data_IF_543024301825
#
_entry.id   IF_543024301825
#
_cell.length_a   1.000
_cell.length_b   1.000
_cell.length_c   1.000
_cell.angle_alpha   90.00
_cell.angle_beta   90.00
_cell.angle_gamma   90.00
#
_symmetry.space_group_name_H-M   'P 1'
#
loop_
_entity.id
_entity.type
_entity.pdbx_description
1 polymer ?
#
# COMPACT_ATOMS: atom_id res chain seq x y z
N UNK A 1 -15.13 4.00 18.29
CA UNK A 1 -15.15 4.11 18.45
C UNK A 1 -15.02 3.85 18.22
N UNK A 2 -14.97 3.63 18.38
CA UNK A 2 -15.65 3.30 18.59
C UNK A 2 -15.38 3.72 19.14
N UNK A 3 -15.00 2.78 19.20
CA UNK A 3 -15.26 3.45 19.56
C UNK A 3 -15.04 2.74 19.37
N UNK A 4 -15.40 3.07 19.62
CA UNK A 4 -15.18 3.14 19.81
C UNK A 4 -15.36 2.63 19.69
N UNK A 5 -15.30 2.26 20.85
CA UNK A 5 -15.16 1.85 20.97
C UNK A 5 -14.83 1.68 21.28
N UNK A 6 -14.31 1.94 21.56
CA UNK A 6 -14.12 2.14 22.04
C UNK A 6 -13.98 1.75 21.91
N UNK A 7 -13.81 1.66 22.66
CA UNK A 7 -13.48 1.84 22.51
C UNK A 7 -12.61 1.86 23.40
N UNK A 8 -12.32 1.57 23.45
CA UNK A 8 -11.69 1.14 24.25
C UNK A 8 -11.11 0.85 23.91
N UNK A 9 -11.37 0.62 24.37
CA UNK A 9 -9.87 -0.13 24.77
C UNK A 9 -8.97 -0.30 23.75
N UNK A 10 -8.70 -0.52 23.35
CA UNK A 10 -8.36 -0.64 22.14
C UNK A 10 -7.90 0.35 21.51
N UNK A 11 -8.01 1.29 22.06
CA UNK A 11 -7.55 2.48 21.18
C UNK A 11 -5.72 2.76 21.61
N UNK A 12 -5.80 2.08 22.41
CA UNK A 12 -4.06 2.04 23.02
C UNK A 12 -2.99 1.62 21.94
N UNK A 13 -3.74 0.88 21.20
CA UNK A 13 -2.91 -0.57 19.91
C UNK A 13 -3.33 0.10 18.54
N UNK A 14 -3.79 1.24 18.78
CA UNK A 14 -4.07 1.94 16.81
C UNK A 14 -2.39 1.84 16.31
N UNK A 15 -1.55 1.85 16.76
CA UNK A 15 -0.03 1.87 16.16
C UNK A 15 -0.07 0.62 15.73
N UNK A 16 -0.10 -0.07 16.81
CA UNK A 16 0.03 -1.75 16.65
C UNK A 16 -0.43 -2.32 14.95
N UNK A 17 -2.27 -1.97 15.56
CA UNK A 17 -2.96 -2.43 14.67
C UNK A 17 -2.82 -1.88 12.58
N UNK A 18 -2.52 -0.84 12.97
CA UNK A 18 -1.97 0.24 11.86
C UNK A 18 -0.62 -0.48 11.46
N UNK A 19 0.39 -1.10 12.20
CA UNK A 19 1.48 -1.25 11.43
C UNK A 19 1.60 -3.01 11.18
N UNK A 20 0.66 -3.84 11.62
CA UNK A 20 0.28 -5.26 11.25
C UNK A 20 -0.41 -5.17 9.99
N UNK A 21 -1.86 -4.18 10.18
CA UNK A 21 -2.30 -3.69 8.56
C UNK A 21 -1.49 -3.69 7.46
N UNK A 22 -1.03 -2.83 7.43
CA UNK A 22 0.18 -2.19 6.72
C UNK A 22 0.82 -3.40 5.93
N UNK A 23 1.43 -4.47 6.87
CA UNK A 23 2.58 -5.15 6.75
C UNK A 23 1.28 -6.59 5.55
N UNK A 24 0.55 -6.40 6.35
CA UNK A 24 -0.44 -7.70 5.76
C UNK A 24 -0.93 -7.29 4.44
N UNK A 25 -1.64 -5.70 4.03
CA UNK A 25 -1.83 -5.30 3.18
C UNK A 25 -0.70 -5.29 2.21
N UNK A 26 0.50 -4.96 2.29
CA UNK A 26 2.02 -4.55 1.27
C UNK A 26 2.15 -6.36 0.87
N UNK A 27 1.75 -7.70 1.94
CA UNK A 27 2.28 -8.69 1.30
C UNK A 27 1.18 -8.88 0.53
N UNK A 28 -0.21 -8.64 0.28
CA UNK A 28 -1.28 -8.84 -0.58
C UNK A 28 -0.80 -7.91 -2.24
N UNK A 29 0.24 -7.04 -2.25
CA UNK A 29 0.14 -6.32 -3.31
C UNK A 29 -1.03 -5.27 -2.91
N UNK A 30 -0.52 -4.58 -2.18
CA UNK A 30 -1.39 -3.21 -2.07
C UNK A 30 -0.40 -2.01 -1.81
N UNK A 31 -0.24 -0.93 -2.53
CA UNK A 31 0.52 0.48 -1.88
C UNK A 31 0.47 0.97 -1.06
N UNK A 32 1.21 2.08 -0.94
CA UNK A 32 0.86 2.87 0.38
C UNK A 32 0.03 4.06 0.59
N UNK A 33 -0.42 4.30 -1.01
CA UNK A 33 -1.44 5.27 -0.64
C UNK A 33 -2.78 4.40 -0.62
N UNK A 34 -3.25 3.24 -0.97
CA UNK A 34 -4.10 2.91 -0.38
C UNK A 34 -4.34 2.45 0.84
N UNK A 35 -3.06 1.93 1.15
CA UNK A 35 -2.98 0.89 2.87
C UNK A 35 -3.27 2.65 3.59
N UNK A 36 -3.06 3.36 3.48
CA UNK A 36 -3.33 4.97 4.12
C UNK A 36 -4.42 5.24 3.55
N UNK A 37 -5.36 5.00 2.54
CA UNK A 37 -6.59 5.34 2.50
C UNK A 37 -6.82 4.55 3.77
N UNK A 38 -7.50 3.29 3.42
CA UNK A 38 -8.01 2.24 4.10
C UNK A 38 -7.88 2.41 5.79
N UNK A 39 -6.72 2.56 6.23
CA UNK A 39 -6.11 3.32 8.05
C UNK A 39 -7.15 4.54 8.01
N UNK A 40 -7.16 5.04 7.01
CA UNK A 40 -8.24 6.29 7.56
C UNK A 40 -9.68 6.08 7.50
N UNK A 41 -10.32 5.52 6.89
CA UNK A 41 -11.61 5.12 6.70
C UNK A 41 -11.68 4.23 7.84
N UNK A 42 -10.77 3.72 8.53
CA UNK A 42 -10.60 2.76 9.84
C UNK A 42 -10.56 3.97 11.13
N UNK A 43 -10.55 5.13 10.78
CA UNK A 43 -10.27 5.87 12.17
C UNK A 43 -8.69 5.99 12.67
N UNK A 44 -7.62 5.63 11.63
CA UNK A 44 -6.42 5.70 12.01
C UNK A 44 -6.35 7.26 11.76
N UNK A 45 -5.82 7.83 12.38
CA UNK A 45 -5.02 8.91 12.14
C UNK A 45 -4.13 9.23 11.20
N UNK A 46 -4.15 10.60 10.14
CA UNK A 46 -3.60 10.19 8.94
C UNK A 46 -1.98 10.81 9.23
N UNK A 47 -1.32 11.37 10.50
CA UNK A 47 -0.26 11.19 10.78
C UNK A 47 0.19 10.40 11.15
N UNK A 48 -0.02 9.57 11.44
CA UNK A 48 0.14 8.34 12.27
C UNK A 48 0.38 7.03 11.00
N UNK A 49 -0.50 7.16 9.98
CA UNK A 49 -0.82 5.93 9.02
C UNK A 49 0.42 6.62 8.44
N UNK A 50 0.70 8.05 8.21
CA UNK A 50 2.11 8.35 7.02
C UNK A 50 3.10 7.82 8.12
N UNK A 51 3.93 8.04 9.16
CA UNK A 51 4.53 7.68 9.74
C UNK A 51 5.08 6.17 9.72
N UNK A 52 3.89 5.27 9.89
CA UNK A 52 4.12 3.81 9.98
C UNK A 52 3.88 3.16 8.72
N UNK A 53 3.58 3.85 7.81
CA UNK A 53 3.87 3.46 5.91
C UNK A 53 5.19 3.94 5.93
N UNK A 54 5.73 5.03 6.15
CA UNK A 54 7.23 5.46 5.82
C UNK A 54 8.60 4.99 6.29
N UNK A 55 8.21 4.02 8.08
CA UNK A 55 8.76 3.19 8.82
C UNK A 55 9.23 1.82 7.86
N UNK A 56 7.76 1.26 7.73
CA UNK A 56 8.04 0.10 6.95
C UNK A 56 8.83 -0.14 5.83
N UNK A 57 8.70 1.71 4.97
CA UNK A 57 9.41 1.07 3.63
C UNK A 57 9.11 -0.04 2.57
N UNK A 58 10.65 0.03 1.76
CA UNK A 58 10.44 -0.90 0.77
C UNK A 58 9.41 -1.47 -0.16
N UNK A 59 8.97 -0.18 -0.24
CA UNK A 59 7.42 0.14 -1.25
C UNK A 59 7.78 -0.47 -2.71
N UNK A 60 9.20 0.38 -3.19
CA UNK A 60 9.57 0.26 -4.14
C UNK A 60 10.04 -1.72 -4.63
N UNK A 61 10.25 -2.58 -4.15
CA UNK A 61 10.07 -3.86 -3.85
C UNK A 61 9.18 -4.38 -3.66
N UNK A 62 8.07 -3.91 -3.08
CA UNK A 62 6.49 -3.97 -3.32
C UNK A 62 5.78 -3.95 -4.15
N UNK A 63 6.22 -2.85 -5.08
CA UNK A 63 5.52 -2.25 -6.55
C UNK A 63 5.90 -3.73 -7.01
N UNK A 64 7.24 -3.76 -7.60
CA UNK A 64 7.92 -5.21 -8.35
C UNK A 64 7.02 -6.68 -7.65
N UNK A 65 7.33 -6.98 -6.52
CA UNK A 65 6.45 -8.03 -6.59
C UNK A 65 4.70 -8.28 -6.59
N UNK A 66 4.43 -6.52 -6.46
CA UNK A 66 2.58 -7.18 -6.77
C UNK A 66 2.68 -6.86 -8.71
N UNK A 67 3.96 -6.21 -9.15
CA UNK A 67 3.72 -6.26 -10.87
C UNK A 67 4.31 -7.90 -11.01
N UNK A 68 5.31 -8.65 -10.58
CA UNK A 68 5.64 -10.15 -10.96
C UNK A 68 4.66 -11.19 -10.64
N UNK A 69 3.74 -10.60 -9.32
CA UNK A 69 2.66 -11.75 -9.77
C UNK A 69 1.80 -11.65 -10.23
N UNK A 70 1.36 -10.68 -10.77
CA UNK A 70 0.43 -10.12 -11.83
C UNK A 70 0.78 -10.53 -13.67
N UNK A 71 1.64 -9.65 -13.85
CA UNK A 71 2.42 -10.23 -15.19
C UNK A 71 3.73 -11.09 -14.98
N UNK A 72 3.42 -12.14 -15.09
CA UNK A 72 4.65 -13.18 -15.00
C UNK A 72 5.51 -13.51 -16.17
N UNK A 73 4.86 -12.44 -17.37
CA UNK A 73 5.85 -12.31 -18.24
C UNK A 73 6.69 -11.33 -18.40
N UNK A 74 6.69 -10.28 -17.25
CA UNK A 74 7.08 -9.07 -17.14
C UNK A 74 6.67 -8.10 -18.12
N UNK A 75 8.14 -6.69 -18.04
CA UNK A 75 7.37 -5.78 -18.93
C UNK A 75 6.84 -6.17 -20.09
N UNK A 76 5.35 -5.17 -20.62
CA UNK A 76 5.22 -5.34 -21.98
C UNK A 76 6.09 -4.50 -22.99
N UNK A 77 6.47 -4.98 -24.07
CA UNK A 77 7.09 -3.87 -25.16
C UNK A 77 6.50 -3.16 -25.78
N UNK A 78 5.02 -3.24 -25.47
CA UNK A 78 4.17 -2.23 -26.36
C UNK A 78 3.47 -1.13 -25.81
N UNK A 79 3.07 0.05 -25.74
CA UNK A 79 3.11 1.00 -25.31
C UNK A 79 1.92 1.19 -24.67
N UNK A 80 0.82 0.34 -25.13
CA UNK A 80 -0.33 0.69 -24.39
C UNK A 80 -0.49 -0.81 -23.34
N UNK A 81 -0.30 -1.83 -23.83
CA UNK A 81 -0.03 -2.77 -22.28
C UNK A 81 0.84 -2.45 -21.00
N UNK A 82 1.75 -1.66 -21.61
CA UNK A 82 3.18 -1.19 -20.58
C UNK A 82 2.18 0.04 -19.49
N UNK A 83 1.11 0.66 -20.46
CA UNK A 83 0.08 1.80 -19.94
C UNK A 83 -0.80 0.47 -19.32
N UNK A 84 -1.10 0.17 -19.31
CA UNK A 84 -2.26 -0.53 -18.76
C UNK A 84 -1.26 -1.39 -17.45
N UNK A 85 -0.36 -1.58 -17.33
CA UNK A 85 0.42 -2.38 -16.53
C UNK A 85 0.37 -1.58 -15.62
N UNK A 86 1.31 0.10 -15.58
CA UNK A 86 1.28 0.96 -15.01
C UNK A 86 0.00 1.37 -14.26
N UNK A 87 -1.04 1.39 -14.92
CA UNK A 87 -2.28 1.27 -14.19
C UNK A 87 -2.85 0.55 -13.50
N UNK A 88 -2.95 -0.83 -13.43
CA UNK A 88 -2.71 -1.83 -12.28
C UNK A 88 -1.98 -1.65 -11.06
N UNK A 89 -0.57 -0.93 -10.98
CA UNK A 89 0.21 -0.41 -10.00
C UNK A 89 -0.62 0.63 -8.82
N UNK A 90 -0.85 1.73 -9.86
CA UNK A 90 -1.96 2.49 -9.69
C UNK A 90 -3.15 2.81 -8.97
N UNK A 91 -3.99 1.49 -9.31
CA UNK A 91 -4.72 1.29 -8.90
C UNK A 91 -4.92 0.25 -7.01
N UNK A 92 -3.37 -0.56 -7.51
CA UNK A 92 -3.25 -0.82 -6.40
C UNK A 92 -2.54 -0.09 -5.32
N UNK A 93 -2.16 1.23 -5.53
CA UNK A 93 -2.03 2.47 -4.47
C UNK A 93 -0.79 2.79 -4.85
N UNK A 94 0.02 2.12 -5.45
CA UNK A 94 1.71 2.36 -5.54
C UNK A 94 1.78 4.29 -6.25
N UNK A 95 2.51 4.55 -5.49
CA UNK A 95 2.94 6.18 -6.03
C UNK A 95 3.87 5.81 -7.65
N UNK A 96 3.98 7.67 -8.05
CA UNK A 96 4.96 7.40 -9.45
C UNK A 96 6.30 6.92 -9.19
N UNK A 97 6.76 7.14 -8.20
CA UNK A 97 7.65 6.95 -8.09
C UNK A 97 8.34 5.43 -8.11
N UNK A 98 7.25 4.64 -7.24
CA UNK A 98 7.45 3.24 -7.02
C UNK A 98 7.17 2.63 -8.25
N UNK A 99 5.72 3.21 -9.36
CA UNK A 99 5.64 2.40 -10.40
C UNK A 99 6.78 2.59 -10.96
N UNK A 100 7.50 3.84 -11.59
CA UNK A 100 8.79 4.20 -12.34
C UNK A 100 9.57 3.23 -12.09
N UNK A 101 9.87 2.89 -10.62
CA UNK A 101 11.17 1.76 -10.42
C UNK A 101 11.20 0.55 -11.01
N UNK A 102 9.35 0.29 -10.97
CA UNK A 102 9.11 -1.02 -11.44
C UNK A 102 9.87 -0.86 -12.94
N UNK A 103 9.44 0.05 -14.02
CA UNK A 103 9.89 0.36 -15.56
C UNK A 103 10.76 0.55 -15.93
N UNK A 104 12.03 1.01 -14.98
CA UNK A 104 13.29 1.23 -15.32
C UNK A 104 14.09 0.20 -15.28
#
# INVERSE_FOLDING_TARGET
>A
TTLSRLKDNNLINDERYAEMYTQIRKRKGFGPKRIKYELSSKGIDDSLSSLIIEDEGGWQEAAKNAFNKKFKKGIASEYKDKAKQKIFLQNRGFTFQEIDSVFS
#
